data_IF_519745844804
#
_entry.id   IF_519745844804
#
_cell.length_a   1.000
_cell.length_b   1.000
_cell.length_c   1.000
_cell.angle_alpha   90.00
_cell.angle_beta   90.00
_cell.angle_gamma   90.00
#
_symmetry.space_group_name_H-M   'P 1'
#
loop_
_entity.id
_entity.type
_entity.pdbx_description
1 polymer ?
#
# COMPACT_ATOMS: atom_id res chain seq x y z
N UNK A 1 19.81 16.65 -22.13
CA UNK A 1 20.15 15.10 -22.09
C UNK A 1 19.29 14.24 -22.23
N UNK A 2 17.56 14.89 -21.41
CA UNK A 2 16.49 14.19 -21.70
C UNK A 2 16.24 14.16 -23.61
N UNK A 3 16.27 14.77 -23.78
CA UNK A 3 15.99 14.76 -25.79
C UNK A 3 17.28 14.13 -26.38
N UNK A 4 17.93 13.02 -25.99
CA UNK A 4 19.47 12.62 -26.33
C UNK A 4 19.04 10.89 -26.04
N UNK A 5 17.52 10.45 -25.68
CA UNK A 5 17.61 9.21 -25.17
C UNK A 5 18.16 8.59 -24.06
N UNK A 6 18.76 9.86 -23.21
CA UNK A 6 19.76 8.94 -21.95
C UNK A 6 18.86 8.48 -21.06
N UNK A 7 19.07 7.42 -20.35
CA UNK A 7 18.08 7.20 -19.07
C UNK A 7 18.56 7.66 -18.28
N UNK A 8 17.44 8.61 -16.94
CA UNK A 8 18.08 9.46 -16.15
C UNK A 8 17.66 8.92 -14.71
N UNK A 9 16.82 7.66 -14.83
CA UNK A 9 16.11 7.05 -13.44
C UNK A 9 17.05 6.41 -12.54
N UNK A 10 16.44 6.45 -11.14
CA UNK A 10 17.87 5.76 -10.34
C UNK A 10 17.76 4.18 -10.51
N UNK A 11 16.78 3.54 -10.94
CA UNK A 11 16.89 2.37 -10.93
C UNK A 11 15.86 1.82 -12.64
N UNK A 12 16.57 0.94 -13.03
CA UNK A 12 15.96 0.37 -14.16
C UNK A 12 14.35 -0.14 -14.56
N UNK A 13 13.69 0.16 -14.93
CA UNK A 13 11.96 -0.72 -15.06
C UNK A 13 12.41 -1.83 -15.60
N UNK A 14 11.08 -3.09 -14.11
CA UNK A 14 11.46 -4.08 -14.29
C UNK A 14 11.86 -4.83 -15.87
N UNK A 15 12.59 -5.89 -16.04
CA UNK A 15 12.80 -6.41 -17.27
C UNK A 15 14.04 -6.10 -18.37
N UNK A 16 14.52 -4.61 -17.37
CA UNK A 16 16.07 -4.55 -17.96
C UNK A 16 16.70 -3.68 -16.43
N UNK A 17 18.13 -3.69 -16.90
CA UNK A 17 19.32 -3.57 -16.08
C UNK A 17 19.61 -2.22 -17.22
N UNK A 18 20.70 -1.82 -15.85
CA UNK A 18 21.44 -0.44 -16.51
C UNK A 18 22.82 -1.25 -17.00
N UNK A 19 23.27 -0.80 -18.59
CA UNK A 19 24.48 -0.88 -19.04
C UNK A 19 25.59 -1.19 -17.71
N UNK A 20 26.39 -2.41 -18.07
CA UNK A 20 27.80 -2.10 -17.30
C UNK A 20 28.55 -0.70 -17.73
N UNK A 21 28.51 -0.72 -19.22
CA UNK A 21 29.51 0.32 -19.61
C UNK A 21 29.13 2.12 -19.45
N UNK A 22 27.53 1.95 -19.82
CA UNK A 22 26.47 3.33 -19.83
C UNK A 22 25.62 3.20 -19.02
N UNK A 23 25.54 3.93 -17.97
CA UNK A 23 24.59 3.96 -17.11
C UNK A 23 23.30 4.34 -17.27
N UNK A 24 23.13 5.18 -18.72
CA UNK A 24 22.24 5.63 -19.57
C UNK A 24 21.53 5.01 -20.08
N UNK A 25 22.24 3.65 -20.67
CA UNK A 25 21.63 2.55 -21.76
C UNK A 25 20.84 1.58 -20.51
N UNK A 26 19.73 1.22 -21.08
CA UNK A 26 18.50 -0.53 -20.61
C UNK A 26 19.48 -1.00 -21.39
N UNK A 27 19.66 -2.17 -20.72
CA UNK A 27 19.89 -3.47 -21.11
C UNK A 27 18.93 -4.69 -20.50
N UNK A 28 18.57 -5.85 -21.88
CA UNK A 28 17.81 -6.63 -21.46
C UNK A 28 17.85 -7.17 -19.89
N UNK A 29 17.11 -7.31 -19.03
CA UNK A 29 17.57 -8.60 -18.14
C UNK A 29 16.73 -10.13 -18.54
N UNK A 30 17.25 -10.82 -18.77
CA UNK A 30 16.67 -12.03 -19.27
C UNK A 30 15.25 -12.93 -18.79
N UNK A 31 15.56 -12.86 -17.29
CA UNK A 31 14.86 -13.33 -16.29
C UNK A 31 13.69 -12.54 -16.29
N UNK A 32 13.63 -11.53 -15.91
CA UNK A 32 13.12 -10.34 -15.88
C UNK A 32 11.98 -9.90 -16.92
N UNK A 33 12.36 -10.45 -18.08
CA UNK A 33 11.90 -9.74 -19.19
C UNK A 33 11.46 -11.12 -19.73
N UNK A 34 11.27 -12.38 -19.47
CA UNK A 34 10.19 -13.14 -19.80
C UNK A 34 9.39 -13.35 -18.90
N UNK A 35 9.24 -12.54 -17.50
CA UNK A 35 7.86 -12.15 -16.99
C UNK A 35 7.16 -11.45 -17.73
N UNK A 36 7.78 -10.05 -17.93
CA UNK A 36 7.14 -8.94 -18.68
C UNK A 36 6.59 -9.48 -20.00
N UNK A 37 6.95 -10.34 -20.72
CA UNK A 37 6.32 -11.17 -21.43
C UNK A 37 5.05 -11.60 -21.24
N UNK A 38 5.25 -12.53 -20.18
CA UNK A 38 3.87 -13.30 -19.72
C UNK A 38 2.84 -12.54 -19.51
N UNK A 39 3.34 -11.05 -19.19
CA UNK A 39 1.96 -10.33 -18.57
C UNK A 39 1.59 -9.94 -19.75
N UNK A 40 2.18 -9.35 -20.80
CA UNK A 40 1.46 -8.50 -22.00
C UNK A 40 0.60 -9.80 -22.66
N UNK A 41 1.44 -10.84 -22.73
CA UNK A 41 0.47 -12.23 -23.18
C UNK A 41 -0.59 -12.52 -22.66
N UNK A 42 -0.83 -12.68 -21.50
CA UNK A 42 -2.18 -13.56 -20.77
C UNK A 42 -2.87 -11.93 -20.50
N UNK A 43 -2.67 -10.69 -20.76
CA UNK A 43 -3.49 -9.62 -20.93
C UNK A 43 -4.25 -9.60 -22.50
N UNK A 44 -3.35 -9.51 -23.09
CA UNK A 44 -3.50 -9.59 -24.64
C UNK A 44 -4.41 -10.79 -25.03
N UNK A 45 -4.27 -12.28 -24.29
CA UNK A 45 -4.98 -13.34 -24.58
C UNK A 45 -6.48 -13.25 -23.80
N UNK A 46 -7.13 -12.06 -22.86
CA UNK A 46 -7.93 -11.74 -21.94
C UNK A 46 -8.15 -11.78 -21.00
N UNK A 47 -7.20 -12.59 -20.32
CA UNK A 47 -7.04 -12.27 -18.83
C UNK A 47 -6.97 -10.70 -18.63
N UNK A 48 -7.48 -10.70 -16.90
CA UNK A 48 -8.05 -9.52 -16.02
C UNK A 48 -6.61 -9.34 -15.49
N UNK A 49 -6.65 -7.87 -14.97
CA UNK A 49 -5.11 -7.15 -14.30
C UNK A 49 -5.37 -7.90 -12.94
N UNK A 50 -6.60 -8.20 -12.10
CA UNK A 50 -6.59 -9.16 -10.88
C UNK A 50 -6.15 -10.55 -11.06
N UNK A 51 -6.73 -10.78 -12.02
CA UNK A 51 -6.26 -12.40 -12.53
C UNK A 51 -4.67 -12.81 -12.47
N UNK A 52 -3.55 -11.93 -13.49
CA UNK A 52 -2.56 -12.31 -13.76
C UNK A 52 -2.39 -11.78 -12.25
N UNK A 53 -2.23 -10.90 -11.53
CA UNK A 53 -1.78 -10.47 -10.31
C UNK A 53 -2.04 -11.69 -9.88
N UNK A 54 -3.35 -12.32 -8.89
CA UNK A 54 -3.62 -13.71 -8.63
C UNK A 54 -2.26 -14.70 -9.06
N UNK A 55 -2.00 -15.05 -10.64
CA UNK A 55 -1.44 -16.26 -10.99
C UNK A 55 -0.10 -16.18 -10.55
N UNK A 56 0.80 -14.10 -11.05
CA UNK A 56 2.08 -14.16 -10.29
C UNK A 56 2.21 -14.64 -9.18
N UNK A 57 1.27 -14.14 -8.02
CA UNK A 57 1.48 -14.85 -6.81
C UNK A 57 1.53 -16.39 -6.39
N UNK A 58 0.40 -16.74 -7.22
CA UNK A 58 0.03 -18.22 -6.61
C UNK A 58 1.62 -18.86 -7.53
N UNK A 59 1.99 -18.93 -8.76
CA UNK A 59 3.80 -18.60 -9.02
C UNK A 59 4.51 -18.73 -8.38
N UNK A 60 4.84 -17.69 -6.86
CA UNK A 60 5.63 -17.02 -6.26
C UNK A 60 6.73 -16.26 -6.99
N UNK A 61 6.24 -15.75 -7.96
CA UNK A 61 7.10 -14.71 -8.72
C UNK A 61 6.97 -13.87 -7.97
N UNK A 62 8.75 -13.40 -7.92
CA UNK A 62 9.18 -11.58 -6.66
C UNK A 62 8.63 -10.81 -8.03
N UNK A 63 8.01 -9.84 -7.08
CA UNK A 63 7.39 -8.61 -7.46
C UNK A 63 8.56 -7.55 -7.70
N UNK A 64 8.59 -6.66 -8.63
CA UNK A 64 9.29 -6.04 -8.92
C UNK A 64 10.48 -5.16 -7.97
N UNK A 65 10.14 -4.99 -6.96
CA UNK A 65 10.62 -4.56 -5.69
C UNK A 65 11.26 -5.48 -4.88
N UNK A 66 10.95 -6.61 -4.78
CA UNK A 66 11.47 -7.65 -4.27
C UNK A 66 12.78 -8.34 -4.95
N UNK A 67 12.52 -8.47 -6.15
CA UNK A 67 13.37 -8.96 -7.86
C UNK A 67 14.98 -7.82 -7.30
N UNK A 68 14.55 -6.39 -7.44
CA UNK A 68 15.56 -5.65 -7.03
C UNK A 68 16.39 -5.70 -6.08
N UNK A 69 15.78 -6.38 -5.15
CA UNK A 69 16.57 -6.23 -3.53
C UNK A 69 16.96 -7.49 -3.71
N UNK A 70 16.75 -8.83 -3.73
CA UNK A 70 17.69 -9.70 -4.78
C UNK A 70 18.73 -9.84 -5.58
N UNK A 71 18.71 -8.52 -6.49
CA UNK A 71 20.23 -8.02 -7.25
C UNK A 71 20.69 -7.46 -6.32
N UNK A 72 20.67 -7.10 -4.76
CA UNK A 72 21.30 -6.34 -3.91
C UNK A 72 21.17 -5.12 -4.23
N UNK A 73 20.41 -4.75 -5.05
CA UNK A 73 19.60 -2.88 -4.92
C UNK A 73 19.27 -2.27 -3.53
N UNK A 74 20.63 -1.64 -2.58
CA UNK A 74 20.45 -1.25 -1.82
C UNK A 74 19.16 0.17 -1.55
N UNK A 75 18.74 0.84 -2.15
CA UNK A 75 17.65 1.58 -1.99
C UNK A 75 16.64 0.70 -1.87
N UNK A 76 15.98 -0.32 -1.59
CA UNK A 76 14.89 -1.55 -2.10
C UNK A 76 15.01 -2.49 -0.89
N UNK A 77 16.38 -2.38 -0.06
CA UNK A 77 16.59 -3.08 1.26
C UNK A 77 15.99 -2.56 2.55
N UNK A 78 15.92 -1.29 2.54
CA UNK A 78 15.37 -0.10 3.50
C UNK A 78 13.31 -0.48 3.68
N UNK A 79 13.18 -0.76 2.24
CA UNK A 79 12.12 -0.78 2.54
C UNK A 79 11.08 -2.40 2.15
N UNK A 80 12.40 -3.36 2.50
CA UNK A 80 11.88 -4.89 3.10
C UNK A 80 11.52 -5.20 3.88
N UNK A 81 11.71 -4.28 5.21
CA UNK A 81 11.48 -4.41 6.55
C UNK A 81 10.00 -4.20 6.59
N UNK A 82 9.06 -3.63 5.46
CA UNK A 82 7.75 -3.35 5.79
C UNK A 82 6.71 -4.26 5.40
N UNK A 83 7.66 -5.43 5.64
CA UNK A 83 6.71 -6.86 6.10
C UNK A 83 5.67 -6.92 4.78
N UNK A 84 4.87 -8.59 5.07
CA UNK A 84 4.37 -8.80 3.56
C UNK A 84 3.93 -8.07 2.49
N UNK A 85 3.74 -6.67 2.60
CA UNK A 85 3.03 -5.88 1.51
C UNK A 85 4.58 -5.70 0.11
N UNK A 86 5.33 -6.05 0.58
CA UNK A 86 6.32 -5.77 -0.71
C UNK A 86 6.91 -7.20 -1.42
N UNK A 87 6.41 -8.37 -0.86
CA UNK A 87 6.71 -9.64 -1.54
C UNK A 87 5.94 -9.96 -2.85
N UNK A 88 4.35 -9.29 -2.65
CA UNK A 88 3.33 -9.68 -3.47
C UNK A 88 3.32 -8.58 -4.86
N UNK A 89 2.79 -8.95 -6.68
CA UNK A 89 2.38 -8.43 -7.25
C UNK A 89 0.76 -7.73 -6.52
N UNK A 90 0.93 -6.13 -7.26
CA UNK A 90 -0.17 -5.25 -7.20
C UNK A 90 -0.77 -4.97 -8.45
N UNK A 91 -2.00 -5.00 -8.19
CA UNK A 91 -2.84 -4.41 -9.20
C UNK A 91 -2.02 -3.14 -10.12
N UNK A 92 -1.82 -2.80 -9.24
CA UNK A 92 -0.99 -1.59 -9.79
C UNK A 92 0.27 -1.26 -10.38
N UNK A 93 1.14 -2.29 -9.97
CA UNK A 93 2.30 -2.47 -10.91
C UNK A 93 2.23 -2.86 -12.13
N UNK A 94 1.08 -3.92 -12.18
CA UNK A 94 0.63 -4.46 -13.10
C UNK A 94 0.28 -3.68 -14.34
N UNK A 95 -0.84 -2.83 -13.98
CA UNK A 95 -1.63 -1.99 -14.65
C UNK A 95 -0.14 -0.87 -15.41
N UNK A 96 0.70 -0.47 -14.58
CA UNK A 96 1.15 0.32 -14.84
C UNK A 96 2.64 0.01 -15.80
N UNK A 97 2.96 -1.43 -16.06
CA UNK A 97 3.64 -1.96 -16.77
C UNK A 97 3.41 -2.37 -17.84
N UNK A 98 1.56 -2.65 -18.05
CA UNK A 98 0.69 -3.08 -19.49
C UNK A 98 0.69 -1.40 -20.31
N UNK A 99 1.45 0.18 -19.71
CA UNK A 99 0.93 1.11 -20.02
C UNK A 99 2.24 1.90 -20.44
N UNK A 100 3.39 1.27 -19.82
CA UNK A 100 4.82 1.99 -19.96
C UNK A 100 5.33 1.79 -21.65
N UNK A 101 5.59 2.58 -22.36
CA UNK A 101 6.63 2.70 -23.85
C UNK A 101 7.74 1.95 -23.38
N UNK A 102 8.39 1.94 -22.44
CA UNK A 102 9.74 0.94 -22.19
C UNK A 102 9.59 0.09 -22.65
N UNK A 103 8.74 -0.73 -22.58
CA UNK A 103 8.84 -1.90 -23.23
C UNK A 103 8.88 -2.21 -24.63
N UNK A 104 8.15 -1.22 -25.35
CA UNK A 104 8.33 -1.39 -26.68
C UNK A 104 9.32 -0.50 -27.18
N UNK A 105 10.64 -0.37 -26.77
CA UNK A 105 11.94 0.91 -26.24
C UNK A 105 11.46 1.86 -27.03
N UNK A 106 10.95 2.59 -26.27
CA UNK A 106 10.41 3.98 -26.18
C UNK A 106 10.53 4.64 -24.84
N UNK A 107 11.14 5.83 -24.50
CA UNK A 107 11.87 6.00 -23.28
C UNK A 107 10.71 7.76 -23.25
N UNK A 108 10.14 7.24 -22.13
CA UNK A 108 8.94 8.44 -21.94
C UNK A 108 9.93 9.16 -20.40
N UNK A 109 10.34 10.46 -20.56
CA UNK A 109 10.58 11.24 -19.04
C UNK A 109 9.62 12.52 -19.23
N UNK A 110 9.80 12.87 -17.60
CA UNK A 110 9.21 14.01 -17.56
C UNK A 110 7.89 13.86 -17.27
N UNK A 111 7.47 12.46 -16.84
CA UNK A 111 5.85 12.65 -16.39
C UNK A 111 5.94 13.14 -15.04
N UNK A 112 6.90 13.71 -14.14
CA UNK A 112 6.88 14.01 -12.69
C UNK A 112 7.62 14.82 -12.55
N UNK A 113 7.18 16.32 -11.75
CA UNK A 113 8.73 17.57 -11.38
C UNK A 113 8.52 17.69 -10.13
N UNK A 114 9.26 18.05 -9.38
CA UNK A 114 9.37 18.38 -8.13
C UNK A 114 8.84 19.77 -8.36
N UNK A 115 7.90 20.00 -7.02
CA UNK A 115 7.49 21.08 -6.92
C UNK A 115 7.90 22.26 -6.20
N UNK A 116 8.59 21.97 -5.49
CA UNK A 116 9.99 22.64 -4.68
C UNK A 116 11.27 21.86 -4.38
N UNK A 117 12.33 22.85 -4.61
CA UNK A 117 13.81 22.09 -4.20
C UNK A 117 13.56 22.21 -2.52
N UNK A 118 12.48 22.64 -1.51
CA UNK A 118 12.42 22.41 -0.47
C UNK A 118 11.15 21.55 0.36
N UNK A 119 10.46 21.33 -0.66
CA UNK A 119 9.50 20.23 -0.55
C UNK A 119 9.62 19.01 -0.97
N UNK A 120 10.11 17.74 -0.82
CA UNK A 120 10.52 16.30 -1.67
C UNK A 120 9.08 16.33 -2.43
N UNK A 121 7.61 16.93 -2.95
CA UNK A 121 6.86 16.52 -3.22
C UNK A 121 6.72 17.05 -4.42
N UNK A 122 6.75 15.70 -5.54
CA UNK A 122 6.24 15.12 -6.97
C UNK A 122 5.10 15.41 -7.42
N UNK A 123 4.56 16.57 -8.12
CA UNK A 123 3.71 16.48 -9.24
C UNK A 123 3.50 16.13 -10.71
N UNK A 124 2.54 15.84 -11.43
CA UNK A 124 2.41 14.93 -12.20
C UNK A 124 2.19 15.93 -13.62
N UNK A 125 3.21 15.98 -14.50
CA UNK A 125 3.44 16.65 -15.49
C UNK A 125 2.19 16.53 -16.16
N UNK A 126 1.81 17.82 -17.54
CA UNK A 126 1.19 17.62 -18.53
C UNK A 126 1.56 16.81 -19.58
N UNK A 127 0.86 15.92 -20.65
CA UNK A 127 1.35 14.92 -21.52
C UNK A 127 2.36 16.17 -22.82
N UNK A 128 1.49 17.10 -22.82
CA UNK A 128 2.92 18.10 -23.79
C UNK A 128 4.10 18.28 -23.14
N UNK A 129 4.50 17.67 -21.78
CA UNK A 129 5.41 17.92 -21.46
C UNK A 129 6.45 17.02 -21.59
N UNK A 130 6.29 16.05 -21.85
CA UNK A 130 7.12 14.48 -21.86
C UNK A 130 7.78 14.85 -23.09
N UNK A 131 8.98 14.52 -22.47
CA UNK A 131 9.78 13.74 -23.59
C UNK A 131 9.93 12.44 -23.57
N UNK A 132 9.36 12.32 -24.99
CA UNK A 132 8.92 10.75 -25.86
C UNK A 132 9.81 10.78 -26.53
N UNK A 133 11.08 9.71 -26.45
CA UNK A 133 12.32 9.00 -27.49
C UNK A 133 12.34 7.75 -27.82
N UNK A 134 11.78 7.77 -28.95
CA UNK A 134 11.52 6.22 -30.16
C UNK A 134 12.78 5.59 -30.11
N UNK A 135 12.82 4.22 -30.15
CA UNK A 135 14.34 3.19 -30.18
C UNK A 135 15.39 3.36 -29.49
N UNK A 136 15.34 4.22 -28.62
CA UNK A 136 16.16 4.60 -27.36
C UNK A 136 16.76 3.05 -26.69
N UNK A 137 16.36 1.67 -27.01
CA UNK A 137 17.00 0.30 -26.40
C UNK A 137 16.18 -0.76 -26.97
N UNK A 138 16.57 -1.99 -26.56
CA UNK A 138 15.75 -2.78 -27.75
C UNK A 138 14.92 -3.13 -26.47
N UNK A 139 13.49 -3.47 -27.69
CA UNK A 139 11.95 -3.58 -27.46
C UNK A 139 11.95 -5.33 -26.62
N UNK A 140 10.85 -5.22 -25.63
CA UNK A 140 10.96 -6.64 -24.88
C UNK A 140 9.64 -7.19 -25.71
N UNK A 141 8.83 -6.22 -25.84
CA UNK A 141 7.54 -6.53 -26.39
C UNK A 141 7.11 -6.04 -27.91
N UNK A 142 6.70 -6.46 -28.79
CA UNK A 142 6.36 -6.09 -30.43
C UNK A 142 5.12 -4.80 -30.38
N UNK A 143 5.11 -3.85 -30.73
CA UNK A 143 4.18 -2.75 -31.18
C UNK A 143 2.65 -3.44 -31.43
N UNK A 144 2.53 -4.94 -31.82
CA UNK A 144 1.53 -5.13 -32.25
C UNK A 144 0.76 -5.60 -30.96
N UNK A 145 1.41 -6.18 -30.14
CA UNK A 145 1.10 -6.66 -28.76
C UNK A 145 0.57 -5.51 -27.71
N UNK A 146 1.41 -4.42 -27.93
CA UNK A 146 1.30 -3.40 -27.22
C UNK A 146 0.09 -2.85 -27.38
N UNK A 147 0.19 -2.58 -28.97
CA UNK A 147 -1.50 -1.89 -29.17
C UNK A 147 -2.67 -2.51 -29.08
N UNK A 148 -2.58 -4.04 -29.16
CA UNK A 148 -3.50 -4.80 -28.66
C UNK A 148 -4.06 -4.80 -27.10
N UNK A 149 -2.89 -4.39 -26.36
CA UNK A 149 -3.05 -4.43 -24.58
C UNK A 149 -3.29 -2.90 -24.97
N UNK A 150 -3.23 -1.87 -25.37
CA UNK A 150 -3.11 -0.37 -25.53
C UNK A 150 -4.73 -0.18 -25.79
N UNK A 151 -5.39 -0.85 -26.90
CA UNK A 151 -6.65 -0.70 -27.48
C UNK A 151 -7.66 -1.28 -26.35
N UNK A 152 -7.35 -2.29 -25.57
CA UNK A 152 -8.23 -3.37 -24.62
C UNK A 152 -8.48 -2.31 -23.50
N UNK A 153 -7.22 -1.81 -23.23
CA UNK A 153 -7.50 -0.72 -21.72
C UNK A 153 -8.28 0.69 -22.09
N UNK A 154 -8.36 1.05 -23.83
CA UNK A 154 -9.48 2.29 -23.67
C UNK A 154 -10.73 1.71 -23.51
N UNK A 155 -11.17 -0.01 -24.29
CA UNK A 155 -12.38 -0.20 -24.41
C UNK A 155 -12.87 -0.57 -22.55
N UNK A 156 -12.12 -0.41 -21.75
CA UNK A 156 -12.63 -0.50 -19.90
C UNK A 156 -12.95 0.39 -19.73
N UNK A 157 -13.16 1.48 -20.19
CA UNK A 157 -13.87 2.84 -19.60
C UNK A 157 -15.52 2.22 -18.64
N UNK A 158 -15.15 1.95 -17.74
CA UNK A 158 -16.24 1.73 -16.68
C UNK A 158 -15.83 2.71 -15.66
N UNK A 159 -16.81 3.93 -16.30
CA UNK A 159 -16.89 4.68 -14.79
C UNK A 159 -17.74 4.43 -14.11
N UNK A 160 -17.09 4.76 -12.41
CA UNK A 160 -17.21 4.06 -11.64
C UNK A 160 -18.64 4.60 -10.99
N UNK A 161 -20.12 4.34 -11.04
CA UNK A 161 -20.74 5.11 -10.22
C UNK A 161 -20.60 5.81 -9.09
N UNK A 162 -20.91 6.40 -8.36
CA UNK A 162 -20.66 7.53 -7.42
C UNK A 162 -19.26 7.76 -7.00
N UNK A 163 -18.22 8.32 -7.45
CA UNK A 163 -17.01 8.87 -6.82
C UNK A 163 -17.44 10.26 -5.91
N UNK A 164 -18.36 10.74 -5.33
CA UNK A 164 -18.71 11.65 -4.28
C UNK A 164 -19.42 10.60 -2.60
N UNK A 165 -19.13 9.17 -2.58
CA UNK A 165 -19.58 8.53 -1.26
C UNK A 165 -18.10 8.35 -0.77
N UNK A 166 -18.43 9.66 0.35
CA UNK A 166 -17.02 9.31 1.33
C UNK A 166 -17.80 7.99 2.47
N UNK A 167 -17.05 6.68 2.81
CA UNK A 167 -17.35 6.10 3.40
C UNK A 167 -16.59 6.42 4.76
N UNK A 168 -17.58 6.68 5.86
CA UNK A 168 -16.41 6.76 7.05
C UNK A 168 -15.15 6.25 7.56
N UNK A 169 -15.07 4.93 7.52
CA UNK A 169 -13.76 4.04 7.74
C UNK A 169 -12.88 4.10 6.81
N UNK A 170 -13.06 4.42 5.29
CA UNK A 170 -12.26 4.22 4.06
C UNK A 170 -11.31 4.45 3.95
N UNK A 171 -10.02 3.75 3.97
CA UNK A 171 -8.48 4.51 4.48
C UNK A 171 -8.16 4.07 5.62
N UNK A 172 -9.03 4.10 6.90
CA UNK A 172 -8.32 4.09 8.15
C UNK A 172 -8.41 2.55 8.38
N UNK A 173 -9.05 1.25 8.18
CA UNK A 173 -8.89 0.15 8.49
C UNK A 173 -7.66 -0.58 7.93
N UNK A 174 -6.67 -1.17 8.74
CA UNK A 174 -5.40 -2.05 8.49
C UNK A 174 -5.96 -3.59 8.94
N UNK A 175 -5.42 -4.80 8.29
CA UNK A 175 -5.24 -5.75 8.53
C UNK A 175 -4.20 -5.67 9.64
N UNK A 176 -5.28 -6.69 10.56
CA UNK A 176 -3.88 -7.37 12.00
C UNK A 176 -2.90 -7.83 11.80
N UNK A 177 -3.20 -8.81 11.20
CA UNK A 177 -2.21 -9.68 10.27
C UNK A 177 -1.04 -9.33 9.13
N UNK A 178 -1.48 -8.79 7.93
CA UNK A 178 -0.25 -7.60 7.61
C UNK A 178 -0.20 -6.73 7.52
N UNK A 179 -0.49 -5.74 7.80
CA UNK A 179 -0.22 -4.05 8.10
C UNK A 179 -1.29 -3.66 7.22
N UNK A 180 -1.89 -4.14 6.03
CA UNK A 180 -2.18 -4.01 4.85
C UNK A 180 -3.72 -3.39 4.79
N UNK A 181 -3.57 -1.94 4.44
CA UNK A 181 -4.86 -1.50 4.02
C UNK A 181 -6.18 -2.28 4.05
N UNK A 182 -7.52 -2.36 4.55
CA UNK A 182 -8.55 -3.03 3.80
C UNK A 182 -9.46 -2.00 3.17
N UNK A 183 -10.09 -2.61 1.84
CA UNK A 183 -11.01 -1.95 1.07
C UNK A 183 -12.05 -2.64 1.31
N UNK A 184 -13.27 -1.29 1.46
CA UNK A 184 -14.40 -1.71 1.40
C UNK A 184 -15.24 -2.04 0.23
N UNK A 185 -15.81 -3.43 0.25
CA UNK A 185 -16.76 -3.87 -0.75
C UNK A 185 -18.19 -3.97 -0.23
N UNK A 186 -19.54 -3.68 -0.88
CA UNK A 186 -20.55 -3.12 -0.66
C UNK A 186 -21.66 -3.55 -1.84
N UNK A 187 -21.40 -4.35 -2.88
CA UNK A 187 -21.75 -4.35 -3.50
C UNK A 187 -23.70 -5.03 -4.07
N UNK A 188 -23.58 -5.46 -2.43
CA UNK A 188 -25.08 -6.75 -2.39
C UNK A 188 -25.51 -6.20 -0.70
N UNK A 189 -25.78 -4.94 -0.34
CA UNK A 189 -26.56 -4.91 0.22
C UNK A 189 -25.64 -4.83 2.43
N UNK A 190 -24.58 -5.90 1.66
CA UNK A 190 -23.71 -6.21 3.36
C UNK A 190 -22.32 -5.74 2.91
N UNK A 191 -22.27 -4.28 3.26
CA UNK A 191 -20.89 -3.71 3.33
C UNK A 191 -19.66 -4.10 4.19
N UNK A 192 -18.72 -4.66 3.72
CA UNK A 192 -17.86 -5.56 4.59
C UNK A 192 -16.20 -5.02 3.93
N UNK A 193 -15.17 -4.70 4.76
CA UNK A 193 -13.89 -4.59 4.38
C UNK A 193 -13.18 -5.94 4.14
N UNK A 194 -12.21 -5.35 3.45
CA UNK A 194 -11.64 -7.15 3.09
C UNK A 194 -10.37 -6.62 2.82
N UNK A 195 -9.45 -7.35 3.28
CA UNK A 195 -7.86 -7.78 3.26
C UNK A 195 -7.06 -7.92 1.40
N UNK A 196 -6.96 -6.76 1.54
CA UNK A 196 -5.88 -6.57 0.16
C UNK A 196 -5.05 -7.56 -0.07
N UNK A 197 -4.51 -8.04 0.47
CA UNK A 197 -3.48 -9.46 0.87
C UNK A 197 -3.95 -10.31 0.67
N UNK A 198 -5.13 -10.73 1.70
CA UNK A 198 -5.78 -11.77 0.88
C UNK A 198 -6.58 -11.89 -0.41
N UNK A 199 -7.01 -10.53 -0.84
CA UNK A 199 -8.04 -10.75 -2.18
C UNK A 199 -6.84 -11.48 -3.55
N UNK A 200 -5.77 -10.95 -3.20
CA UNK A 200 -4.38 -11.64 -4.10
C UNK A 200 -3.66 -12.49 -4.15
N UNK A 201 -2.82 -12.63 -2.51
CA UNK A 201 -2.31 -13.70 -1.99
C UNK A 201 -3.11 -14.46 -0.66
N UNK A 202 -4.01 -15.02 -0.96
CA UNK A 202 -4.90 -16.02 0.15
C UNK A 202 -3.49 -16.41 1.23
N UNK A 203 -3.01 -17.33 0.60
CA UNK A 203 -1.74 -17.91 1.38
C UNK A 203 -0.85 -17.28 2.29
N UNK A 204 -0.51 -15.96 1.78
CA UNK A 204 0.35 -15.18 2.36
C UNK A 204 -0.85 -14.31 3.72
N UNK A 205 -1.77 -14.15 3.25
CA UNK A 205 -2.54 -13.75 5.23
C UNK A 205 -4.18 -14.01 5.18
N UNK A 206 -4.40 -14.76 6.18
CA UNK A 206 -5.51 -15.57 6.42
C UNK A 206 -6.75 -14.73 6.52
N UNK A 207 -6.89 -13.52 6.68
CA UNK A 207 -7.48 -12.82 7.01
C UNK A 207 -7.92 -11.97 5.87
N UNK A 208 -9.60 -12.73 5.60
CA UNK A 208 -10.32 -12.86 4.44
C UNK A 208 -11.05 -11.22 4.66
N UNK A 209 -12.09 -11.20 5.82
CA UNK A 209 -13.35 -9.63 5.35
C UNK A 209 -14.04 -9.86 6.69
N UNK A 210 -14.25 -8.68 7.06
CA UNK A 210 -15.05 -7.83 8.75
C UNK A 210 -16.15 -7.31 8.19
N UNK A 211 -17.13 -7.13 8.49
CA UNK A 211 -18.78 -6.53 8.36
C UNK A 211 -18.64 -5.09 8.77
N UNK A 212 -18.51 -4.12 8.13
CA UNK A 212 -18.69 -2.77 8.10
C UNK A 212 -19.29 -2.60 9.64
N UNK A 213 -20.54 -2.92 9.96
CA UNK A 213 -21.26 -2.75 10.88
C UNK A 213 -20.26 -3.47 12.20
N UNK A 214 -19.63 -4.42 11.94
CA UNK A 214 -19.37 -5.32 13.53
C UNK A 214 -17.71 -4.52 13.86
N UNK A 215 -17.21 -3.83 12.71
CA UNK A 215 -16.35 -2.74 12.66
C UNK A 215 -16.55 -1.18 13.64
N UNK A 216 -17.86 -0.72 12.69
CA UNK A 216 -18.60 0.55 13.70
C UNK A 216 -19.06 0.37 15.17
N UNK A 217 -19.70 -1.04 15.53
CA UNK A 217 -19.80 -1.32 16.96
C UNK A 217 -18.75 -1.02 17.52
N UNK A 218 -17.37 -1.98 17.12
CA UNK A 218 -16.30 -1.99 17.97
C UNK A 218 -15.45 -0.89 17.89
N UNK A 219 -15.39 0.00 16.82
CA UNK A 219 -14.92 1.26 17.17
C UNK A 219 -15.43 2.11 18.30
N UNK A 220 -16.97 2.03 18.21
CA UNK A 220 -18.07 3.01 18.99
C UNK A 220 -17.99 2.31 20.38
N UNK A 221 -17.76 1.26 20.93
CA UNK A 221 -17.20 0.83 22.10
C UNK A 221 -15.93 1.18 22.66
N UNK A 222 -15.02 0.92 21.87
CA UNK A 222 -13.60 1.50 22.12
C UNK A 222 -13.58 3.62 22.37
N UNK A 223 -14.05 4.34 22.04
CA UNK A 223 -14.53 5.38 22.03
C UNK A 223 -15.07 5.84 23.55
N UNK A 224 -16.24 5.13 23.35
CA UNK A 224 -17.10 5.23 24.73
C UNK A 224 -16.57 4.47 25.75
N UNK A 225 -15.42 3.59 25.98
CA UNK A 225 -14.95 3.46 27.09
C UNK A 225 -13.63 4.07 27.39
N UNK A 226 -13.04 4.64 26.42
CA UNK A 226 -11.99 5.58 26.68
C UNK A 226 -12.07 6.95 27.05
N UNK A 227 -13.16 7.21 26.74
CA UNK A 227 -14.43 8.68 27.29
C UNK A 227 -14.71 8.56 28.54
N UNK A 228 -14.73 7.16 29.10
CA UNK A 228 -15.02 6.62 30.52
C UNK A 228 -13.96 6.87 31.34
N UNK A 229 -13.31 6.25 31.12
CA UNK A 229 -11.43 6.05 31.64
C UNK A 229 -11.26 7.71 32.04
N UNK A 230 -11.79 8.47 30.64
CA UNK A 230 -11.28 9.82 30.97
C UNK A 230 -12.13 10.62 32.08
N UNK A 231 -13.23 10.84 31.92
CA UNK A 231 -14.62 11.02 33.02
C UNK A 231 -13.85 10.20 34.80
N UNK A 232 -13.54 9.23 34.64
CA UNK A 232 -13.20 8.59 35.65
C UNK A 232 -12.09 9.08 36.29
N UNK A 233 -10.80 9.44 35.64
CA UNK A 233 -9.67 10.22 35.72
C UNK A 233 -9.87 11.57 36.50
N UNK A 234 -10.84 12.20 35.56
CA UNK A 234 -11.23 13.51 36.12
C UNK A 234 -11.63 13.29 37.64
N UNK A 235 -13.03 12.16 37.48
CA UNK A 235 -13.53 12.36 39.00
C UNK A 235 -12.22 12.24 39.86
N UNK A 236 -11.35 11.24 39.78
CA UNK A 236 -10.16 11.01 40.81
C UNK A 236 -9.45 12.14 41.43
N UNK A 237 -9.05 13.18 40.42
CA UNK A 237 -7.79 14.27 39.64
C UNK A 237 -9.07 15.24 40.97
N UNK A 238 -10.39 15.29 40.70
CA UNK A 238 -11.41 16.37 41.23
C UNK A 238 -11.27 16.29 43.09
N UNK A 239 -11.61 14.83 43.25
CA UNK A 239 -11.71 14.14 44.79
C UNK A 239 -10.51 14.31 45.29
N UNK A 240 -9.24 14.31 44.25
CA UNK A 240 -7.89 14.93 45.06
C UNK A 240 -7.97 16.27 45.22
N UNK A 241 -8.33 16.79 44.74
CA UNK A 241 -8.33 18.69 44.72
C UNK A 241 -9.18 18.89 45.93
N UNK A 242 -9.86 18.70 45.74
CA UNK A 242 -11.43 18.27 47.07
C UNK A 242 -10.33 18.16 48.50
N UNK A 243 -9.71 16.73 48.40
CA UNK A 243 -9.40 16.59 50.13
C UNK A 243 -8.15 17.48 49.91
N UNK A 244 -7.48 17.95 49.28
CA UNK A 244 -6.05 18.97 49.81
C UNK A 244 -6.82 20.14 49.97
N UNK A 245 -7.45 20.90 49.40
CA UNK A 245 -8.23 21.78 50.36
C UNK A 245 -8.63 21.54 51.27
N UNK A 246 -8.94 20.23 51.91
CA UNK A 246 -9.34 20.06 53.29
C UNK A 246 -8.59 19.88 54.02
N UNK A 247 -7.30 19.42 53.94
CA UNK A 247 -6.31 19.78 54.91
C UNK A 247 -5.35 18.20 55.09
N UNK A 248 -5.79 17.80 53.99
CA UNK A 248 -5.37 16.10 54.62
C UNK A 248 -3.60 16.10 54.17
N UNK A 249 -2.96 14.94 54.80
CA UNK A 249 -1.47 14.78 55.07
C UNK A 249 -1.16 14.28 53.64
N UNK A 250 0.10 14.35 53.07
CA UNK A 250 0.86 14.02 51.76
C UNK A 250 0.72 13.01 52.21
N UNK A 251 1.23 12.12 53.06
CA UNK A 251 0.73 10.21 52.86
C UNK A 251 -0.14 9.68 52.53
N UNK A 252 -1.00 10.36 53.11
CA UNK A 252 -2.49 9.97 52.44
C UNK A 252 -2.96 10.09 50.84
N UNK A 253 -2.64 11.25 50.45
CA UNK A 253 -2.40 11.06 48.80
C UNK A 253 -1.38 10.23 48.00
N UNK A 254 -0.50 9.99 48.77
CA UNK A 254 0.39 9.07 47.88
C UNK A 254 -0.40 7.37 47.84
N UNK A 255 -0.96 7.22 48.98
CA UNK A 255 -1.17 5.78 49.47
C UNK A 255 -2.92 5.92 48.15
N UNK A 256 -3.63 6.79 47.93
CA UNK A 256 -4.28 7.14 47.46
C UNK A 256 -4.16 6.60 45.76
N UNK A 257 -2.98 7.47 45.63
CA UNK A 257 -2.49 7.10 43.93
C UNK A 257 -2.04 5.76 43.48
N UNK A 258 -1.29 5.57 44.41
CA UNK A 258 -0.71 3.81 44.09
C UNK A 258 -1.92 3.32 44.13
N UNK A 259 -3.33 3.05 44.84
CA UNK A 259 -3.81 2.79 44.47
C UNK A 259 -5.07 2.89 43.23
N UNK A 260 -5.02 3.79 43.25
CA UNK A 260 -4.77 4.02 41.60
C UNK A 260 -4.38 3.59 40.27
N UNK A 261 -3.61 3.91 40.48
CA UNK A 261 -2.69 3.13 39.51
C UNK A 261 -2.24 1.72 39.68
N UNK A 262 -2.65 1.24 40.73
CA UNK A 262 -3.08 -0.52 41.01
C UNK A 262 -3.92 -1.15 39.90
N UNK A 263 -5.43 -0.09 40.02
CA UNK A 263 -6.50 -0.93 40.02
C UNK A 263 -6.68 -0.38 38.39
N UNK A 264 -5.98 0.91 38.05
CA UNK A 264 -5.69 0.87 36.07
C UNK A 264 -5.01 -0.05 35.62
N UNK A 265 -3.57 -0.21 36.23
CA UNK A 265 -3.16 -1.55 35.77
C UNK A 265 -3.89 -3.19 35.77
N UNK A 266 -4.74 -3.46 36.54
CA UNK A 266 -5.83 -4.48 36.93
C UNK A 266 -6.43 -4.74 35.93
N UNK A 267 -7.25 -3.49 35.69
CA UNK A 267 -8.31 -2.82 34.83
C UNK A 267 -7.60 -3.11 33.13
N UNK A 268 -6.08 -2.39 33.02
CA UNK A 268 -5.42 -2.84 31.86
C UNK A 268 -5.07 -4.23 31.25
N UNK A 269 -4.59 -5.30 32.07
CA UNK A 269 -4.56 -6.56 32.17
C UNK A 269 -5.87 -7.03 32.08
N UNK A 270 -6.86 -6.76 32.62
CA UNK A 270 -8.17 -7.72 32.20
C UNK A 270 -8.36 -7.29 30.93
N UNK A 271 -8.57 -5.98 30.27
CA UNK A 271 -8.89 -5.23 29.20
C UNK A 271 -8.05 -6.56 27.36
N UNK A 272 -6.75 -6.26 27.72
CA UNK A 272 -5.71 -7.77 27.46
C UNK A 272 -6.04 -8.70 27.12
N UNK A 273 -6.74 -8.94 28.49
CA UNK A 273 -7.27 -10.78 28.44
C UNK A 273 -8.98 -11.06 27.81
N UNK A 274 -9.35 -9.84 27.56
CA UNK A 274 -10.24 -10.36 26.82
C UNK A 274 -10.22 -9.94 25.27
N UNK A 275 -9.13 -9.39 24.62
CA UNK A 275 -8.84 -9.08 23.33
C UNK A 275 -8.09 -10.46 23.05
N UNK A 276 -7.29 -11.31 24.17
CA UNK A 276 -6.16 -12.32 23.21
C UNK A 276 -7.79 -13.84 23.10
N UNK A 277 -8.96 -13.01 23.81
CA UNK A 277 -9.92 -14.89 23.82
C UNK A 277 -10.94 -14.37 22.49
N UNK A 278 -10.43 -13.26 21.89
CA UNK A 278 -11.19 -12.84 20.37
C UNK A 278 -10.48 -13.37 19.37
#
# INVERSE_FOLDING_TARGET
KRERGEFWGNYAPYGYEKSSEDRHKLVIDPEAAEIVRMIFSWYADGASVCGIVKRLNALQIPPPSAYKCMKGCKGFASHSSGGIKRNIWSVTSVNTMLKDEVYIGNLVQGKYKSVSYRTKKMASTDESEWAVIEGTHEAIISDEIFTIVHDRFSRRTRVAPNREASYLLSGYIKCAHCGNRMNRNGNNGYPHFRCITHAYAPDKCPCSSVRESALETAILQAIQDQIQELVDAKAVIDAVRQERKAGRSANEYLLAIIRAEREKKRLTEAKFRLYDNL
#
